data_IF_518863946264
#
_entry.id   IF_518863946264
#
_cell.length_a   1.000
_cell.length_b   1.000
_cell.length_c   1.000
_cell.angle_alpha   90.00
_cell.angle_beta   90.00
_cell.angle_gamma   90.00
#
_symmetry.space_group_name_H-M   'P 1'
#
loop_
_entity.id
_entity.type
_entity.pdbx_description
1 polymer ?
#
# COMPACT_ATOMS: atom_id res chain seq x y z
N UNK A 1 4.76 -5.45 -18.61
CA UNK A 1 4.56 -4.71 -17.16
C UNK A 1 5.37 -5.47 -16.04
N UNK A 2 5.95 -4.39 -15.28
CA UNK A 2 7.19 -5.22 -14.06
C UNK A 2 6.31 -5.19 -13.04
N UNK A 3 6.29 -6.42 -12.66
CA UNK A 3 5.48 -6.33 -10.87
C UNK A 3 6.39 -6.17 -9.89
N UNK A 4 6.82 -5.35 -9.47
CA UNK A 4 7.52 -5.00 -8.26
C UNK A 4 6.96 -5.48 -6.77
N UNK A 5 7.24 -7.08 -6.18
CA UNK A 5 7.03 -6.92 -5.05
C UNK A 5 7.77 -5.90 -3.82
N UNK A 6 6.32 -5.32 -2.89
CA UNK A 6 6.86 -4.46 -1.66
C UNK A 6 6.10 -4.66 -0.50
N UNK A 7 7.60 -4.43 0.97
CA UNK A 7 6.85 -4.82 1.92
C UNK A 7 5.81 -3.92 2.12
N UNK A 8 4.48 -4.17 2.48
CA UNK A 8 3.61 -3.19 3.17
C UNK A 8 3.62 -3.44 4.81
N UNK A 9 3.83 -2.37 5.76
CA UNK A 9 3.52 -2.58 7.01
C UNK A 9 2.33 -1.68 7.53
N UNK A 10 1.50 -2.16 8.53
CA UNK A 10 0.27 -1.66 8.88
C UNK A 10 0.49 -1.03 10.47
N UNK A 11 0.22 0.51 10.79
CA UNK A 11 0.20 0.96 11.82
C UNK A 11 -1.20 1.28 12.11
N UNK A 12 -2.17 0.79 12.62
CA UNK A 12 -3.06 1.57 13.37
C UNK A 12 -3.09 2.96 14.26
N UNK A 13 -3.11 4.00 13.57
CA UNK A 13 -3.27 4.77 14.08
C UNK A 13 -3.61 5.45 15.26
N UNK A 14 -4.96 4.38 15.97
CA UNK A 14 -5.49 4.76 17.29
C UNK A 14 -5.64 3.08 18.00
N UNK A 15 -5.44 3.09 18.83
CA UNK A 15 -5.75 1.93 19.83
C UNK A 15 -6.86 1.34 19.76
N UNK A 16 -7.69 0.37 19.83
CA UNK A 16 -8.84 -0.13 19.82
C UNK A 16 -10.25 0.68 19.16
N UNK A 17 -10.22 0.98 18.21
CA UNK A 17 -11.66 1.39 17.32
C UNK A 17 -11.34 0.91 15.68
N UNK A 18 -12.69 0.30 15.75
CA UNK A 18 -12.91 -0.44 14.09
C UNK A 18 -12.72 0.31 13.51
N UNK A 19 -13.05 1.93 13.34
CA UNK A 19 -12.41 2.62 12.41
C UNK A 19 -11.21 3.49 12.40
N UNK A 20 -10.51 2.88 13.32
CA UNK A 20 -8.79 3.84 13.11
C UNK A 20 -8.02 3.50 11.96
N UNK A 21 -7.65 4.65 11.89
CA UNK A 21 -7.01 5.22 10.75
C UNK A 21 -5.71 4.33 10.69
N UNK A 22 -5.68 3.45 9.41
CA UNK A 22 -4.47 2.57 9.27
C UNK A 22 -3.19 3.44 8.69
N UNK A 23 -2.33 3.30 8.67
CA UNK A 23 -0.98 3.69 7.69
C UNK A 23 -0.51 2.59 7.47
N UNK A 24 -0.39 2.82 6.17
CA UNK A 24 0.56 1.73 4.99
C UNK A 24 1.97 2.44 4.12
N UNK A 25 2.72 1.59 4.26
CA UNK A 25 4.36 2.33 4.12
C UNK A 25 4.62 1.11 3.09
N UNK A 26 4.80 1.11 2.20
CA UNK A 26 5.23 0.30 1.22
C UNK A 26 6.45 0.81 0.84
N UNK A 27 7.64 -0.21 0.94
CA UNK A 27 9.05 -0.01 0.72
C UNK A 27 9.52 -1.10 -0.31
N UNK A 28 9.99 -0.82 -1.70
CA UNK A 28 11.12 -1.74 -2.17
C UNK A 28 12.79 -1.53 -2.51
N UNK A 29 13.11 -2.69 -2.41
CA UNK A 29 14.62 -2.68 -2.93
C UNK A 29 15.02 -2.41 -4.53
N UNK A 30 15.43 -1.10 -4.70
CA UNK A 30 15.72 -1.04 -6.46
C UNK A 30 15.72 0.65 -6.74
N UNK A 31 16.15 0.57 -8.04
CA UNK A 31 15.77 1.88 -8.43
C UNK A 31 14.85 1.09 -9.69
N UNK A 32 13.63 1.62 -9.94
CA UNK A 32 12.85 1.42 -10.93
C UNK A 32 12.83 2.62 -11.97
N UNK A 33 12.82 2.95 -12.65
CA UNK A 33 12.92 3.89 -13.51
C UNK A 33 10.87 3.65 -13.93
N UNK A 34 10.15 4.58 -14.11
CA UNK A 34 8.99 4.62 -14.87
C UNK A 34 8.78 5.87 -15.83
N UNK A 35 8.01 4.87 -17.29
CA UNK A 35 7.78 5.90 -18.28
C UNK A 35 6.20 6.63 -18.07
N UNK A 36 5.78 7.03 -16.79
CA UNK A 36 4.18 6.79 -17.04
C UNK A 36 4.33 7.86 -15.62
N UNK A 37 3.11 8.24 -15.74
CA UNK A 37 2.36 9.52 -14.71
C UNK A 37 1.78 8.94 -13.35
N UNK A 38 1.67 7.89 -13.44
CA UNK A 38 0.80 7.45 -12.16
C UNK A 38 1.31 6.15 -11.66
N UNK A 39 2.12 6.08 -10.66
CA UNK A 39 1.44 4.70 -10.01
C UNK A 39 0.83 4.08 -8.80
N UNK A 40 0.73 2.76 -8.67
CA UNK A 40 0.02 2.15 -7.94
C UNK A 40 0.02 1.44 -6.73
N UNK A 41 -0.04 1.86 -5.48
CA UNK A 41 0.52 0.69 -4.61
C UNK A 41 -0.77 0.13 -3.73
N UNK A 42 -0.65 -1.48 -3.56
CA UNK A 42 -1.63 -2.51 -3.86
C UNK A 42 -1.20 -3.43 -2.09
N UNK A 43 -1.78 -3.30 -1.87
CA UNK A 43 -2.14 -4.33 -0.34
C UNK A 43 -3.12 -5.21 -0.13
N UNK A 44 -3.21 -6.75 -0.01
CA UNK A 44 -4.15 -7.29 0.91
C UNK A 44 -3.79 -7.16 2.48
N UNK A 45 -4.86 -7.09 2.90
CA UNK A 45 -4.86 -6.54 4.55
C UNK A 45 -5.98 -7.71 4.77
N UNK A 46 -5.60 -8.06 6.22
CA UNK A 46 -6.38 -9.26 6.69
C UNK A 46 -6.14 -9.27 8.70
N UNK A 47 -7.31 -9.81 8.97
CA UNK A 47 -6.62 -10.15 10.71
C UNK A 47 -6.96 -11.34 10.99
N UNK A 48 -6.81 -11.70 9.85
CA UNK A 48 -7.40 -13.79 10.16
C UNK A 48 -8.91 -14.12 9.92
N UNK A 49 -9.68 -13.00 10.26
CA UNK A 49 -11.43 -13.29 9.62
C UNK A 49 -11.83 -12.64 9.12
N UNK A 50 -11.48 -10.98 8.70
CA UNK A 50 -11.77 -10.28 7.68
C UNK A 50 -10.31 -9.94 6.87
N UNK A 51 -10.94 -9.69 5.81
CA UNK A 51 -10.13 -9.62 4.93
C UNK A 51 -10.44 -8.12 3.76
N UNK A 52 -9.54 -7.54 2.64
CA UNK A 52 -9.83 -6.27 2.19
C UNK A 52 -8.51 -6.19 1.25
N UNK A 53 -8.62 -5.90 -0.29
CA UNK A 53 -8.02 -5.54 -1.06
C UNK A 53 -7.90 -3.88 -0.87
N UNK A 54 -6.80 -3.24 -1.04
CA UNK A 54 -6.42 -2.03 -1.01
C UNK A 54 -5.75 -1.35 -2.40
N UNK A 55 -5.73 0.04 -2.96
CA UNK A 55 -4.80 0.46 -3.73
C UNK A 55 -4.82 1.78 -3.80
N UNK A 56 -3.66 2.50 -4.02
CA UNK A 56 -3.46 3.59 -3.70
C UNK A 56 -2.74 4.65 -4.79
N UNK A 57 -3.38 5.49 -5.81
CA UNK A 57 -2.75 6.22 -6.77
C UNK A 57 -1.63 6.86 -6.28
N UNK A 58 -0.58 7.09 -6.65
CA UNK A 58 0.65 8.72 -6.58
C UNK A 58 1.24 8.73 -7.61
N UNK A 59 1.25 9.98 -7.88
CA UNK A 59 1.26 10.94 -9.25
C UNK A 59 2.95 10.82 -9.12
N UNK A 60 3.50 10.89 -10.39
CA UNK A 60 4.90 11.22 -10.40
C UNK A 60 5.31 11.44 -11.84
N UNK A 61 6.16 12.62 -11.86
CA UNK A 61 6.54 12.67 -13.17
C UNK A 61 7.43 11.57 -14.15
N UNK A 62 7.19 11.75 -15.50
CA UNK A 62 7.34 10.94 -16.00
C UNK A 62 9.14 10.58 -16.29
N UNK A 63 9.50 9.31 -16.32
CA UNK A 63 11.21 9.65 -16.51
C UNK A 63 11.99 9.87 -14.90
N UNK A 64 11.04 9.84 -14.00
CA UNK A 64 11.75 9.70 -12.59
C UNK A 64 11.83 8.48 -11.73
N UNK A 65 12.80 8.11 -11.12
CA UNK A 65 12.45 6.60 -10.53
C UNK A 65 11.16 6.77 -9.30
N UNK A 66 10.76 5.39 -9.12
CA UNK A 66 9.98 5.82 -8.19
C UNK A 66 10.55 5.68 -6.47
N UNK A 67 9.30 6.80 -5.77
CA UNK A 67 9.68 6.75 -4.65
C UNK A 67 10.26 5.38 -3.90
N UNK A 68 11.27 5.27 -3.52
CA UNK A 68 11.26 3.71 -2.06
C UNK A 68 10.57 3.60 -1.41
N UNK A 69 9.81 4.68 -0.89
CA UNK A 69 8.73 4.19 0.11
C UNK A 69 7.82 5.17 -0.38
N UNK A 70 6.50 4.72 -0.05
CA UNK A 70 4.96 5.24 -0.08
C UNK A 70 4.23 4.83 1.16
N UNK A 71 3.87 5.75 1.34
CA UNK A 71 2.87 6.16 2.78
C UNK A 71 1.35 6.52 2.61
N UNK A 72 0.73 6.10 3.02
CA UNK A 72 -0.71 6.18 3.01
C UNK A 72 -1.84 6.36 4.13
N UNK A 73 -2.54 6.97 4.27
CA UNK A 73 -3.31 7.23 5.26
C UNK A 73 -4.72 6.46 4.68
N UNK A 74 -5.38 5.63 5.67
CA UNK A 74 -6.33 4.70 4.94
C UNK A 74 -7.67 4.43 5.91
N UNK A 75 -9.12 4.18 5.83
CA UNK A 75 -10.01 3.94 6.24
C UNK A 75 -10.32 2.49 6.14
N UNK A 76 -10.42 2.03 7.05
CA UNK A 76 -10.92 0.27 6.14
C UNK A 76 -12.43 0.59 6.04
N UNK A 77 -12.94 -0.53 4.70
CA UNK A 77 -14.26 -0.76 4.19
C UNK A 77 -14.95 -1.46 5.24
N UNK A 78 -14.28 -2.42 6.22
CA UNK A 78 -14.49 -3.80 6.90
C UNK A 78 -13.36 -3.18 8.47
N UNK A 79 -14.88 -3.85 9.13
CA UNK A 79 -14.07 -3.43 10.66
C UNK A 79 -13.10 -4.78 10.74
N UNK A 80 -12.09 -4.18 10.92
CA UNK A 80 -10.79 -5.21 11.58
C UNK A 80 -11.30 -5.97 13.05
N UNK A 81 -11.25 -7.31 13.78
CA UNK A 81 -11.48 -7.34 14.85
C UNK A 81 -9.89 -7.65 15.92
N UNK A 82 -9.04 -7.62 15.45
CA UNK A 82 -7.44 -7.99 15.57
C UNK A 82 -6.37 -7.69 14.84
N UNK A 83 -5.49 -7.80 15.47
CA UNK A 83 -4.02 -7.19 14.51
C UNK A 83 -4.22 -7.33 12.65
N UNK A 84 -3.92 -6.08 12.54
CA UNK A 84 -4.21 -6.27 10.59
C UNK A 84 -2.52 -6.71 10.42
N UNK A 85 -2.93 -7.93 9.38
CA UNK A 85 -1.79 -8.08 9.00
C UNK A 85 -1.41 -7.43 6.81
N UNK A 86 -0.56 -7.29 6.95
CA UNK A 86 -0.26 -6.94 5.44
C UNK A 86 0.82 -7.88 4.42
N UNK A 87 0.44 -8.58 3.63
CA UNK A 87 0.98 -9.75 3.36
C UNK A 87 1.53 -10.04 1.75
N UNK A 88 1.03 -8.97 0.57
CA UNK A 88 1.45 -9.24 -0.79
C UNK A 88 1.13 -7.51 -1.32
N UNK A 89 2.65 -6.53 -0.99
CA UNK A 89 2.32 -5.13 -1.68
C UNK A 89 2.30 -5.34 -3.04
N UNK A 90 2.34 -4.71 -3.79
CA UNK A 90 2.66 -4.73 -5.24
C UNK A 90 2.34 -2.79 -5.98
N UNK A 91 3.36 -2.78 -6.59
CA UNK A 91 3.26 -1.37 -7.54
C UNK A 91 2.63 -1.90 -9.16
N UNK A 92 2.13 -1.17 -9.34
CA UNK A 92 1.94 -1.00 -10.98
C UNK A 92 1.66 0.40 -11.84
N UNK A 93 1.53 0.27 -12.45
CA UNK A 93 1.62 1.57 -13.55
C UNK A 93 0.88 1.65 -14.58
N UNK A 94 0.40 2.58 -14.91
CA UNK A 94 -0.47 2.96 -16.10
C UNK A 94 0.02 3.78 -17.34
N UNK A 95 0.85 3.45 -18.69
CA UNK A 95 1.40 3.66 -19.86
C UNK A 95 0.59 5.00 -20.30
#
# INVERSE_FOLDING_TARGET
>A
MAIVNVAANVTALSENSPYSVVELIFNYEGTTVQNGTVIYYSAHLSDGTNSEDVVFPFTITAGTEIPATGNFAYTPGVTFISEINATEGKIYYTA
#
